data_IF_807447497922
#
_entry.id   IF_807447497922
#
_cell.length_a   1.000
_cell.length_b   1.000
_cell.length_c   1.000
_cell.angle_alpha   90.00
_cell.angle_beta   90.00
_cell.angle_gamma   90.00
#
_symmetry.space_group_name_H-M   'P 1'
#
loop_
_entity.id
_entity.type
_entity.pdbx_description
1 polymer ?
#
# COMPACT_ATOMS: atom_id res chain seq x y z
N UNK A 1 15.46 19.38 6.97
CA UNK A 1 16.43 19.83 5.83
C UNK A 1 17.80 18.60 6.00
N UNK A 2 18.53 18.83 4.84
CA UNK A 2 19.74 17.76 3.97
C UNK A 2 20.52 18.76 3.57
N UNK A 3 21.73 18.54 4.36
CA UNK A 3 23.07 19.20 3.59
C UNK A 3 23.88 18.17 3.46
N UNK A 4 25.03 18.24 2.64
CA UNK A 4 25.91 17.09 2.49
C UNK A 4 27.14 17.93 1.71
N UNK A 5 28.24 16.94 1.89
CA UNK A 5 29.78 17.73 1.38
C UNK A 5 30.24 19.31 1.94
N UNK A 6 30.61 20.19 1.23
CA UNK A 6 31.67 20.90 1.92
C UNK A 6 32.96 21.22 2.34
N UNK A 7 33.54 22.26 2.52
CA UNK A 7 35.01 22.36 2.37
C UNK A 7 35.50 22.89 4.35
N UNK A 8 36.53 22.21 4.73
CA UNK A 8 37.08 23.08 5.90
C UNK A 8 38.45 22.77 5.77
N UNK A 9 39.67 22.67 6.32
CA UNK A 9 40.90 21.94 5.60
C UNK A 9 40.68 21.37 4.79
N UNK A 10 39.74 20.16 3.85
CA UNK A 10 39.87 19.10 3.20
C UNK A 10 38.21 19.13 2.78
N UNK A 11 37.70 18.59 1.66
CA UNK A 11 36.86 18.27 1.38
C UNK A 11 36.32 17.38 2.25
N UNK A 12 34.66 17.36 2.00
CA UNK A 12 33.75 16.42 2.99
C UNK A 12 33.27 15.49 2.38
N UNK A 13 32.47 14.51 2.60
CA UNK A 13 32.13 13.16 2.14
C UNK A 13 30.25 13.70 3.21
N UNK A 14 30.98 13.63 4.67
CA UNK A 14 29.48 13.61 4.93
C UNK A 14 28.24 14.68 5.10
N UNK A 15 27.64 14.09 5.91
CA UNK A 15 26.12 15.23 5.52
C UNK A 15 25.50 15.17 6.79
N UNK A 16 24.32 15.63 7.15
CA UNK A 16 23.59 15.73 7.80
C UNK A 16 21.95 16.00 7.51
N UNK A 17 21.27 15.59 8.24
CA UNK A 17 19.71 15.67 8.37
C UNK A 17 19.16 16.21 9.02
N UNK A 18 18.59 17.58 8.75
CA UNK A 18 17.95 18.71 10.37
C UNK A 18 16.66 18.29 10.67
N UNK A 19 16.14 17.63 11.47
CA UNK A 19 15.17 17.89 11.92
C UNK A 19 14.24 18.85 12.91
N UNK A 20 14.03 19.56 12.20
CA UNK A 20 13.36 21.03 13.35
C UNK A 20 12.23 20.76 14.05
N UNK A 21 11.94 19.79 14.23
CA UNK A 21 10.68 19.80 15.13
C UNK A 21 11.51 19.16 16.38
N UNK A 22 12.31 18.66 16.17
CA UNK A 22 13.37 17.95 17.63
C UNK A 22 14.87 18.70 17.81
N UNK A 23 14.83 19.65 17.16
CA UNK A 23 16.21 20.55 17.07
C UNK A 23 17.40 19.82 17.17
N UNK A 24 17.54 18.68 16.15
CA UNK A 24 18.06 17.82 16.15
C UNK A 24 19.20 17.53 14.67
N UNK A 25 20.68 16.88 14.42
CA UNK A 25 21.14 16.59 13.29
C UNK A 25 21.38 15.24 13.97
N UNK A 26 21.02 14.22 12.17
CA UNK A 26 21.20 12.73 12.42
C UNK A 26 21.91 12.72 10.97
N UNK A 27 23.51 11.98 11.44
CA UNK A 27 23.92 11.91 10.11
C UNK A 27 23.78 11.57 9.04
N UNK A 28 24.12 11.28 7.84
CA UNK A 28 23.97 10.87 6.73
C UNK A 28 24.56 9.45 6.66
N UNK A 29 24.20 8.51 6.07
CA UNK A 29 25.19 7.31 5.63
C UNK A 29 26.25 7.83 4.69
N UNK A 30 27.44 7.46 5.08
CA UNK A 30 28.65 7.51 4.00
C UNK A 30 28.95 6.06 3.24
N UNK A 31 28.02 5.07 3.68
CA UNK A 31 28.08 4.11 2.62
C UNK A 31 27.85 4.65 1.28
N UNK A 32 28.57 3.83 0.15
CA UNK A 32 28.49 4.23 -1.07
C UNK A 32 28.00 6.22 -1.62
N UNK A 33 28.76 6.71 -0.13
CA UNK A 33 28.30 8.51 -0.50
C UNK A 33 29.27 8.25 -1.29
N UNK A 34 28.97 9.75 -2.29
CA UNK A 34 30.04 10.20 -3.48
C UNK A 34 31.00 10.72 -2.67
N UNK A 35 32.77 10.99 -3.41
CA UNK A 35 33.75 11.20 -2.99
C UNK A 35 33.76 12.96 -2.82
N UNK A 36 33.79 12.70 -1.98
CA UNK A 36 34.45 13.97 -0.61
C UNK A 36 34.98 15.48 -1.87
N UNK A 37 33.93 16.16 -1.57
CA UNK A 37 33.85 17.62 -2.23
C UNK A 37 32.87 18.70 -2.13
N UNK A 38 33.97 20.26 -2.40
CA UNK A 38 33.53 21.24 -1.95
C UNK A 38 32.87 21.80 -3.14
N UNK A 39 32.00 22.53 -2.91
CA UNK A 39 31.17 23.60 -3.55
C UNK A 39 29.84 22.52 -4.90
N UNK A 40 29.80 21.73 -4.18
CA UNK A 40 28.51 20.98 -4.48
C UNK A 40 27.33 21.51 -5.12
N UNK A 41 26.05 21.71 -6.36
CA UNK A 41 25.30 22.13 -6.05
C UNK A 41 24.46 21.16 -5.51
N UNK A 42 23.30 21.11 -4.93
CA UNK A 42 22.03 20.52 -5.09
C UNK A 42 20.84 20.51 -5.02
N UNK A 43 19.74 19.82 -5.61
CA UNK A 43 18.04 19.99 -5.72
C UNK A 43 17.46 18.84 -5.31
N UNK A 44 16.63 19.04 -4.26
CA UNK A 44 15.69 18.26 -4.06
C UNK A 44 14.33 17.55 -5.16
N UNK A 45 14.09 16.54 -5.05
CA UNK A 45 13.39 15.66 -5.99
C UNK A 45 11.91 16.15 -5.58
N UNK A 46 11.67 15.90 -4.08
CA UNK A 46 10.11 15.59 -3.17
C UNK A 46 10.53 14.71 -2.85
N UNK A 47 11.61 13.88 -2.60
CA UNK A 47 11.85 12.12 -2.09
C UNK A 47 13.50 11.94 -1.92
N UNK A 48 13.85 12.69 -2.98
CA UNK A 48 15.25 12.07 -2.91
C UNK A 48 16.57 13.69 -3.27
N UNK A 49 17.26 14.16 -2.89
CA UNK A 49 18.32 14.82 -2.71
C UNK A 49 19.70 14.48 -3.73
N UNK A 50 19.77 15.02 -4.80
CA UNK A 50 20.69 15.09 -5.84
C UNK A 50 21.64 16.08 -5.97
N UNK A 51 22.61 15.46 -5.78
CA UNK A 51 24.22 16.39 -5.42
C UNK A 51 24.70 16.32 -6.96
N UNK A 52 25.17 17.05 -7.39
CA UNK A 52 26.04 17.57 -8.62
C UNK A 52 26.94 18.82 -8.33
N UNK A 53 28.42 17.92 -9.31
CA UNK A 53 29.57 18.57 -9.24
C UNK A 53 30.30 19.04 -8.69
N UNK A 54 31.25 19.86 -8.16
CA UNK A 54 32.14 20.29 -7.20
C UNK A 54 33.18 19.36 -7.38
N UNK A 55 34.50 20.03 -6.16
CA UNK A 55 35.82 19.90 -6.35
C UNK A 55 36.36 18.93 -5.68
N UNK A 56 36.88 17.95 -5.63
CA UNK A 56 38.08 17.26 -4.34
C UNK A 56 39.27 17.40 -4.11
N UNK A 57 39.84 18.02 -2.91
CA UNK A 57 40.92 18.25 -2.41
C UNK A 57 41.62 19.64 -3.06
N UNK A 58 42.16 19.06 -4.54
CA UNK A 58 43.08 20.03 -5.43
C UNK A 58 42.55 20.54 -6.90
N UNK A 59 42.46 21.08 -7.32
CA UNK A 59 41.38 21.67 -8.20
C UNK A 59 43.20 20.82 -9.53
N UNK A 60 42.74 20.47 -10.54
CA UNK A 60 41.49 20.20 -11.29
C UNK A 60 40.58 18.93 -10.97
N UNK A 61 40.62 18.22 -9.77
CA UNK A 61 39.72 17.33 -9.85
C UNK A 61 38.64 17.33 -9.87
N UNK A 62 37.76 17.71 -10.85
CA UNK A 62 36.39 17.76 -10.70
C UNK A 62 35.25 16.06 -10.80
N UNK A 63 34.13 15.88 -10.54
CA UNK A 63 33.82 14.67 -10.08
C UNK A 63 31.98 14.82 -10.40
N UNK A 64 31.82 14.01 -10.93
CA UNK A 64 29.82 13.65 -10.90
C UNK A 64 29.56 13.25 -9.84
N UNK A 65 28.05 13.61 -9.95
CA UNK A 65 27.02 13.73 -8.57
C UNK A 65 26.77 12.49 -7.97
N UNK A 66 25.74 12.11 -7.25
CA UNK A 66 25.03 11.41 -6.61
C UNK A 66 23.62 11.64 -5.82
N UNK A 67 22.75 10.27 -5.51
CA UNK A 67 22.01 10.64 -5.09
C UNK A 67 21.68 9.97 -3.76
N UNK A 68 20.73 11.20 -2.81
CA UNK A 68 20.39 10.48 -1.50
C UNK A 68 19.37 10.64 -1.25
N UNK A 69 19.09 9.27 -0.73
CA UNK A 69 17.74 8.85 -0.04
C UNK A 69 17.48 8.53 1.35
N UNK A 70 16.89 9.55 1.85
CA UNK A 70 16.66 9.60 3.52
C UNK A 70 15.94 8.86 4.49
N UNK A 71 14.93 7.98 3.54
CA UNK A 71 14.04 7.25 4.03
C UNK A 71 15.04 5.70 4.28
N UNK A 72 15.61 5.55 3.41
CA UNK A 72 16.60 4.50 3.07
C UNK A 72 18.19 4.47 4.13
N UNK A 73 18.66 6.35 4.03
CA UNK A 73 19.11 6.29 4.37
C UNK A 73 21.10 5.77 3.76
N UNK A 74 20.63 5.88 2.28
CA UNK A 74 21.52 5.32 1.35
C UNK A 74 21.88 6.40 0.22
N UNK A 75 22.92 6.08 -0.70
CA UNK A 75 23.23 6.61 -1.55
C UNK A 75 23.26 5.90 -3.07
N UNK A 76 22.94 6.50 -3.95
CA UNK A 76 23.18 5.78 -5.34
C UNK A 76 23.54 6.78 -6.67
N UNK A 77 24.59 6.31 -7.37
CA UNK A 77 25.59 6.79 -7.86
C UNK A 77 24.45 7.68 -9.16
N UNK A 78 25.19 8.45 -9.65
CA UNK A 78 24.23 9.17 -10.48
C UNK A 78 24.93 8.27 -12.04
N UNK A 79 24.46 8.06 -12.99
CA UNK A 79 24.44 7.52 -14.46
C UNK A 79 25.26 8.47 -14.80
N UNK A 80 26.76 8.32 -15.44
CA UNK A 80 27.73 9.14 -16.48
C UNK A 80 26.89 9.08 -17.79
N UNK A 81 26.42 8.29 -18.27
CA UNK A 81 26.37 8.33 -19.83
C UNK A 81 25.64 9.60 -20.32
N UNK A 82 26.38 10.04 -20.80
CA UNK A 82 26.08 11.57 -21.55
C UNK A 82 25.44 12.59 -20.40
N UNK A 83 26.47 12.25 -19.26
CA UNK A 83 26.71 13.38 -18.26
C UNK A 83 26.89 14.54 -18.49
N UNK A 84 26.67 15.80 -18.38
CA UNK A 84 27.17 16.90 -18.08
C UNK A 84 28.49 16.90 -18.05
N UNK A 85 29.38 17.95 -18.45
CA UNK A 85 30.72 17.56 -18.07
C UNK A 85 31.29 17.77 -16.62
N UNK A 86 32.09 17.57 -15.73
CA UNK A 86 32.05 18.13 -14.47
C UNK A 86 32.73 19.21 -14.44
N UNK A 87 31.87 20.44 -13.33
CA UNK A 87 32.28 21.56 -13.25
C UNK A 87 31.50 21.68 -11.51
N UNK A 88 32.57 22.88 -11.91
CA UNK A 88 32.48 24.44 -10.11
C UNK A 88 31.62 25.64 -10.45
N UNK A 89 30.72 25.91 -9.26
CA UNK A 89 30.12 26.78 -9.76
C UNK A 89 28.83 27.17 -10.84
N UNK A 90 28.28 25.96 -11.17
CA UNK A 90 27.40 25.63 -11.51
C UNK A 90 25.79 26.20 -11.04
N UNK A 91 25.05 26.24 -11.96
CA UNK A 91 23.62 26.40 -11.29
C UNK A 91 22.88 25.30 -11.87
N UNK A 92 22.04 25.08 -10.94
CA UNK A 92 21.32 23.07 -10.84
C UNK A 92 19.94 23.51 -10.70
N UNK A 93 18.81 23.68 -11.21
CA UNK A 93 17.06 23.15 -10.82
C UNK A 93 17.03 22.22 -11.20
N UNK A 94 15.44 22.02 -10.42
CA UNK A 94 14.63 20.39 -10.64
C UNK A 94 13.89 20.96 -10.97
N UNK A 95 13.08 20.61 -12.50
CA UNK A 95 11.96 20.91 -13.46
C UNK A 95 10.30 20.27 -12.77
N UNK A 96 10.60 19.16 -11.96
CA UNK A 96 9.28 18.18 -11.23
C UNK A 96 9.79 16.74 -12.04
N UNK A 97 10.26 16.69 -12.85
CA UNK A 97 11.34 15.36 -13.65
C UNK A 97 12.27 14.90 -13.84
N UNK A 98 13.41 16.44 -14.14
CA UNK A 98 14.69 16.23 -14.39
C UNK A 98 15.19 17.07 -13.70
N UNK A 99 16.42 16.83 -13.71
CA UNK A 99 17.52 18.29 -12.82
C UNK A 99 18.39 18.81 -14.08
N UNK A 100 18.02 20.39 -14.04
CA UNK A 100 19.09 20.86 -15.55
C UNK A 100 20.16 21.47 -14.37
N UNK A 101 21.58 21.36 -14.88
CA UNK A 101 22.20 22.05 -14.77
C UNK A 101 22.82 22.73 -15.70
N UNK A 102 23.51 23.94 -15.61
CA UNK A 102 23.89 24.70 -16.53
C UNK A 102 24.88 26.14 -16.12
N UNK A 103 25.95 25.91 -16.77
CA UNK A 103 27.17 27.16 -16.39
C UNK A 103 28.21 26.09 -15.86
N UNK A 104 28.69 27.34 -14.92
CA UNK A 104 29.92 26.87 -14.02
C UNK A 104 31.22 27.06 -15.02
N UNK A 105 32.54 26.74 -14.43
CA UNK A 105 33.70 26.27 -14.67
C UNK A 105 34.03 25.01 -14.75
N UNK A 106 34.85 24.84 -15.79
CA UNK A 106 35.76 23.19 -16.03
C UNK A 106 36.93 23.30 -15.41
N UNK A 107 37.75 21.77 -15.74
CA UNK A 107 39.27 21.56 -14.78
C UNK A 107 39.93 23.26 -14.58
N UNK A 108 40.01 24.07 -15.84
CA UNK A 108 40.90 24.87 -16.53
C UNK A 108 40.54 25.89 -16.26
N UNK A 109 39.26 26.54 -15.10
CA UNK A 109 39.05 27.95 -14.97
C UNK A 109 38.06 28.22 -16.11
N UNK A 110 37.38 27.62 -17.06
CA UNK A 110 36.93 28.37 -18.51
C UNK A 110 35.78 28.13 -18.11
N UNK A 111 35.14 28.92 -18.53
CA UNK A 111 33.30 29.66 -18.33
C UNK A 111 32.85 28.25 -19.14
N UNK A 112 32.21 27.77 -18.67
CA UNK A 112 30.96 26.80 -19.84
C UNK A 112 29.87 27.64 -20.23
N UNK A 113 29.54 27.29 -21.47
CA UNK A 113 28.28 28.05 -21.97
C UNK A 113 26.93 26.52 -21.97
N UNK A 114 27.33 25.68 -21.77
CA UNK A 114 26.72 24.12 -21.60
C UNK A 114 26.10 23.96 -20.82
N UNK A 115 25.76 22.95 -20.16
CA UNK A 115 24.66 22.48 -19.60
C UNK A 115 24.37 20.33 -19.95
N UNK A 116 23.41 20.04 -18.99
CA UNK A 116 23.01 18.99 -18.78
C UNK A 116 21.82 18.31 -18.12
N UNK A 117 20.71 17.37 -18.35
CA UNK A 117 20.04 16.73 -17.88
C UNK A 117 20.17 15.60 -17.72
N UNK A 118 19.63 15.65 -16.23
CA UNK A 118 19.56 14.45 -15.23
C UNK A 118 18.31 13.72 -15.01
N UNK A 119 17.43 12.94 -15.18
CA UNK A 119 15.97 12.29 -15.34
C UNK A 119 16.24 10.95 -14.35
N UNK A 120 15.57 10.83 -13.50
CA UNK A 120 15.16 10.10 -12.76
C UNK A 120 14.37 9.32 -12.96
N UNK A 121 14.21 7.56 -13.51
CA UNK A 121 13.21 7.12 -13.96
C UNK A 121 11.73 7.55 -13.24
N UNK A 122 10.84 7.46 -14.06
CA UNK A 122 9.80 7.62 -13.99
C UNK A 122 9.06 6.39 -12.87
N UNK A 123 8.55 6.71 -11.15
CA UNK A 123 8.40 5.55 -10.52
C UNK A 123 7.17 4.68 -11.65
N UNK A 124 7.58 3.19 -11.84
CA UNK A 124 6.67 2.63 -12.23
C UNK A 124 5.11 2.77 -11.92
N UNK A 125 4.67 2.63 -11.22
CA UNK A 125 3.34 3.15 -10.41
C UNK A 125 2.65 4.11 -11.19
N UNK A 126 3.57 5.46 -11.63
CA UNK A 126 2.21 6.44 -11.94
C UNK A 126 1.82 6.05 -13.33
N UNK A 127 2.61 4.88 -13.93
CA UNK A 127 2.18 4.25 -15.76
C UNK A 127 0.34 3.77 -15.38
N UNK A 128 -0.61 3.82 -16.07
CA UNK A 128 -1.45 3.33 -15.69
C UNK A 128 -2.05 1.96 -15.82
N UNK A 129 -1.25 1.08 -16.51
CA UNK A 129 -0.86 0.12 -17.23
C UNK A 129 -0.67 -0.80 -16.04
N UNK A 130 0.75 -0.25 -15.35
CA UNK A 130 1.40 -1.16 -14.34
C UNK A 130 0.33 -0.82 -12.47
N UNK A 131 -0.45 0.66 -12.74
CA UNK A 131 -1.12 0.69 -11.28
C UNK A 131 -2.21 -0.28 -11.20
N UNK A 132 -3.12 -0.18 -12.34
CA UNK A 132 -3.98 -1.57 -12.52
C UNK A 132 -3.58 -2.87 -12.13
N UNK A 133 -2.44 -3.37 -12.99
CA UNK A 133 -1.67 -4.77 -12.64
C UNK A 133 -1.25 -4.83 -10.84
N UNK A 134 -0.84 -3.92 -10.72
CA UNK A 134 -0.95 -3.95 -8.89
C UNK A 134 -1.96 -4.02 -8.24
N UNK A 135 -3.06 -3.44 -8.29
CA UNK A 135 -4.03 -3.68 -7.90
C UNK A 135 -4.97 -4.89 -7.62
N UNK A 136 -4.56 -5.54 -9.12
CA UNK A 136 -5.07 -7.29 -9.35
C UNK A 136 -4.58 -8.05 -8.71
N UNK A 137 -2.81 -7.70 -8.35
CA UNK A 137 -1.87 -8.33 -7.38
C UNK A 137 -2.15 -8.37 -5.77
N UNK A 138 -2.61 -6.80 -5.20
CA UNK A 138 -2.50 -6.61 -3.88
C UNK A 138 -4.07 -6.82 -3.80
N UNK A 139 -4.93 -7.04 -3.99
CA UNK A 139 -6.28 -6.76 -3.95
C UNK A 139 -7.14 -8.95 -4.47
N UNK A 140 -6.72 -9.09 -5.65
CA UNK A 140 -7.10 -10.20 -6.09
C UNK A 140 -6.41 -10.97 -6.06
N UNK A 141 -4.92 -11.42 -5.96
CA UNK A 141 -4.27 -12.18 -5.64
C UNK A 141 -3.89 -13.01 -7.25
N UNK A 142 -3.96 -11.89 -8.34
CA UNK A 142 -4.31 -13.15 -9.39
C UNK A 142 -3.27 -11.84 -10.76
N UNK A 143 -3.01 -12.13 -11.65
CA UNK A 143 -2.87 -11.75 -13.07
C UNK A 143 -4.21 -10.77 -13.51
N UNK A 144 -3.50 -9.46 -13.91
CA UNK A 144 -5.56 -9.35 -14.84
C UNK A 144 -5.60 -10.29 -15.69
N UNK A 145 -6.47 -10.41 -16.54
CA UNK A 145 -7.63 -10.81 -17.71
C UNK A 145 -7.19 -9.46 -18.73
N UNK A 146 -6.83 -9.54 -20.21
CA UNK A 146 -6.73 -8.90 -20.77
C UNK A 146 -7.54 -7.90 -21.05
N UNK A 147 -8.77 -7.86 -20.84
CA UNK A 147 -10.22 -7.20 -20.93
C UNK A 147 -10.08 -6.54 -19.95
N UNK A 148 -10.32 -6.68 -18.78
CA UNK A 148 -10.01 -5.93 -17.66
C UNK A 148 -9.12 -5.26 -17.24
N UNK A 149 -7.88 -5.60 -17.62
CA UNK A 149 -6.53 -5.00 -17.54
C UNK A 149 -6.72 -3.27 -18.21
N UNK A 150 -7.36 -3.84 -19.70
CA UNK A 150 -7.42 -2.55 -20.76
C UNK A 150 -8.68 -1.80 -20.50
N UNK A 151 -9.94 -2.34 -19.48
CA UNK A 151 -10.87 -1.34 -19.18
C UNK A 151 -10.73 -0.48 -18.35
N UNK A 152 -9.75 -1.10 -17.28
CA UNK A 152 -9.01 -0.32 -16.14
C UNK A 152 -8.42 0.98 -16.26
N UNK A 153 -6.87 0.72 -17.38
CA UNK A 153 -6.47 1.69 -17.55
C UNK A 153 -6.98 2.49 -18.37
N UNK A 154 -7.96 2.16 -18.78
CA UNK A 154 -8.02 3.27 -20.11
C UNK A 154 -8.89 4.51 -19.41
N UNK A 155 -9.40 3.69 -17.89
CA UNK A 155 -9.97 4.70 -17.28
C UNK A 155 -9.09 6.15 -16.93
N UNK A 156 -8.32 5.65 -16.52
CA UNK A 156 -7.02 6.86 -16.20
C UNK A 156 -6.28 7.06 -17.40
N UNK A 157 -6.04 6.47 -18.50
CA UNK A 157 -5.48 7.20 -19.64
C UNK A 157 -6.61 7.83 -20.81
N UNK A 158 -7.82 7.73 -20.36
CA UNK A 158 -8.85 8.97 -21.37
C UNK A 158 -8.71 10.35 -20.15
N UNK A 159 -8.14 10.65 -19.34
CA UNK A 159 -7.62 12.01 -18.75
C UNK A 159 -6.21 12.30 -19.74
N UNK A 160 -5.99 11.91 -20.62
CA UNK A 160 -4.96 12.56 -21.09
C UNK A 160 -3.73 13.06 -20.33
N UNK A 161 -3.50 14.26 -20.18
CA UNK A 161 -2.46 15.13 -19.20
C UNK A 161 -3.38 15.94 -18.62
N UNK A 162 -4.70 15.98 -18.47
CA UNK A 162 -5.18 16.65 -17.14
C UNK A 162 -4.60 15.77 -15.58
N UNK A 163 -4.39 16.17 -14.94
CA UNK A 163 -3.79 16.05 -13.86
C UNK A 163 -4.85 15.39 -12.64
N UNK A 164 -5.61 16.62 -11.91
CA UNK A 164 -6.94 16.51 -11.68
C UNK A 164 -7.42 15.26 -12.02
N UNK A 165 -7.77 15.18 -13.43
CA UNK A 165 -8.68 14.14 -13.94
C UNK A 165 -8.30 12.91 -13.80
N UNK A 166 -6.71 12.33 -13.84
CA UNK A 166 -5.93 11.36 -13.63
C UNK A 166 -5.85 11.07 -11.67
N UNK A 167 -5.60 11.81 -11.09
CA UNK A 167 -5.97 11.91 -9.53
C UNK A 167 -7.39 11.23 -9.60
N UNK A 168 -8.27 11.52 -9.45
CA UNK A 168 -9.97 11.46 -9.29
C UNK A 168 -10.04 9.84 -9.44
N UNK A 169 -9.15 9.54 -10.93
CA UNK A 169 -9.54 8.27 -11.81
C UNK A 169 -8.72 7.23 -10.97
N UNK A 170 -7.40 7.60 -10.88
CA UNK A 170 -6.53 6.70 -9.81
C UNK A 170 -6.98 6.00 -8.40
N UNK A 171 -8.18 6.94 -7.88
CA UNK A 171 -8.87 6.88 -6.40
C UNK A 171 -9.80 6.06 -6.55
N UNK A 172 -10.59 6.34 -7.70
CA UNK A 172 -11.81 5.72 -8.01
C UNK A 172 -11.72 3.97 -9.02
N UNK A 173 -10.64 3.86 -9.54
CA UNK A 173 -10.43 3.03 -10.30
C UNK A 173 -9.62 1.99 -8.66
N UNK A 174 -8.94 2.14 -8.21
CA UNK A 174 -8.34 1.74 -6.90
C UNK A 174 -9.26 1.58 -5.84
N UNK A 175 -10.09 1.96 -5.65
CA UNK A 175 -11.62 1.86 -4.86
C UNK A 175 -12.55 0.90 -5.24
N UNK A 176 -12.72 0.72 -6.67
CA UNK A 176 -13.63 -0.61 -7.33
C UNK A 176 -12.88 -1.89 -7.45
N UNK A 177 -11.34 -1.79 -6.72
CA UNK A 177 -11.17 -3.09 -6.46
C UNK A 177 -11.45 -4.16 -5.49
N UNK A 178 -11.66 -2.82 -4.36
CA UNK A 178 -12.22 -3.51 -3.06
C UNK A 178 -13.57 -3.67 -3.33
N UNK A 179 -14.15 -2.91 -4.03
CA UNK A 179 -15.83 -3.08 -3.93
C UNK A 179 -16.56 -3.78 -4.98
N UNK A 180 -15.41 -4.60 -5.75
CA UNK A 180 -15.79 -5.34 -7.08
C UNK A 180 -16.27 -6.59 -5.76
N UNK A 181 -16.99 -7.29 -6.85
CA UNK A 181 -17.81 -8.83 -6.55
C UNK A 181 -16.77 -9.68 -5.99
N UNK A 182 -15.21 -9.64 -7.00
CA UNK A 182 -14.47 -10.69 -6.58
C UNK A 182 -13.94 -10.11 -5.31
N UNK A 183 -13.54 -9.45 -4.74
CA UNK A 183 -13.04 -9.02 -4.07
C UNK A 183 -14.19 -9.15 -2.43
N UNK A 184 -15.89 -8.50 -2.93
CA UNK A 184 -16.74 -8.60 -1.92
C UNK A 184 -17.06 -10.28 -1.43
N UNK A 185 -16.73 -10.93 -1.96
CA UNK A 185 -17.30 -12.19 -1.86
C UNK A 185 -16.22 -13.38 -2.00
N UNK A 186 -14.58 -12.76 -1.95
CA UNK A 186 -13.66 -13.69 -1.17
C UNK A 186 -13.15 -12.76 0.11
N UNK A 187 -11.74 -11.77 -0.51
CA UNK A 187 -11.18 -11.21 1.12
C UNK A 187 -12.56 -10.78 1.85
N UNK A 188 -13.44 -10.01 1.22
CA UNK A 188 -14.02 -9.33 2.70
C UNK A 188 -15.12 -10.05 3.44
N UNK A 189 -15.57 -11.08 2.51
CA UNK A 189 -16.18 -12.78 2.90
C UNK A 189 -15.20 -13.43 4.02
N UNK A 190 -13.89 -13.71 3.81
CA UNK A 190 -12.91 -14.07 5.07
C UNK A 190 -13.05 -13.04 6.13
N UNK A 191 -12.78 -11.76 6.48
CA UNK A 191 -12.68 -10.68 7.16
C UNK A 191 -13.93 -10.82 7.88
N UNK A 192 -15.29 -10.74 6.98
CA UNK A 192 -16.29 -11.00 8.20
C UNK A 192 -16.71 -12.50 8.70
N UNK A 193 -15.85 -13.42 7.97
CA UNK A 193 -15.73 -15.00 9.13
C UNK A 193 -15.20 -14.54 9.68
N UNK A 194 -13.77 -14.15 10.10
CA UNK A 194 -12.86 -13.58 10.55
C UNK A 194 -13.28 -13.23 12.34
N UNK A 195 -14.31 -12.01 11.71
CA UNK A 195 -15.16 -11.37 12.98
C UNK A 195 -16.01 -11.87 13.30
N UNK A 196 -16.82 -12.31 13.10
CA UNK A 196 -17.90 -13.09 13.25
C UNK A 196 -17.52 -14.15 14.37
N UNK A 197 -16.80 -14.95 13.82
CA UNK A 197 -15.84 -16.52 14.45
C UNK A 197 -15.23 -16.05 15.62
N UNK A 198 -14.64 -14.89 15.82
CA UNK A 198 -13.50 -14.70 16.88
C UNK A 198 -13.21 -13.53 17.78
N UNK A 199 -14.14 -12.49 16.89
CA UNK A 199 -14.34 -10.98 17.54
C UNK A 199 -12.93 -10.33 17.01
N UNK A 200 -12.30 -9.22 17.68
CA UNK A 200 -11.27 -8.91 17.49
C UNK A 200 -10.42 -10.11 17.70
N UNK A 201 -8.70 -9.92 17.11
CA UNK A 201 -7.71 -10.70 18.00
C UNK A 201 -7.39 -9.60 19.48
N UNK A 202 -7.03 -10.69 20.43
CA UNK A 202 -6.80 -10.43 21.46
C UNK A 202 -5.79 -9.07 21.92
N UNK A 203 -6.47 -8.30 22.00
CA UNK A 203 -5.89 -6.73 22.88
C UNK A 203 -5.62 -6.00 21.22
N UNK A 204 -6.34 -6.44 20.32
CA UNK A 204 -5.88 -5.80 19.00
C UNK A 204 -7.23 -5.03 18.17
N UNK A 205 -7.30 -4.20 17.54
CA UNK A 205 -8.96 -3.34 17.06
C UNK A 205 -8.78 -4.30 16.10
N UNK A 206 -8.87 -4.87 15.80
CA UNK A 206 -8.24 -5.80 13.93
C UNK A 206 -8.78 -7.43 14.52
N UNK A 207 -9.78 -7.85 13.48
CA UNK A 207 -10.00 -9.13 13.48
C UNK A 207 -8.94 -10.14 12.86
N UNK A 208 -8.41 -9.91 12.01
CA UNK A 208 -6.91 -10.64 11.56
C UNK A 208 -6.06 -9.85 11.22
N UNK A 209 -4.96 -10.86 11.15
CA UNK A 209 -3.13 -10.27 10.60
C UNK A 209 -3.50 -10.70 9.02
N UNK A 210 -2.54 -10.13 8.37
CA UNK A 210 -2.33 -10.07 7.11
C UNK A 210 -2.09 -11.36 6.09
N UNK A 211 -1.08 -12.11 6.87
CA UNK A 211 -0.56 -13.31 6.32
C UNK A 211 -1.84 -14.46 6.34
N UNK A 212 -2.25 -15.00 7.94
CA UNK A 212 -3.28 -15.70 7.46
C UNK A 212 -4.26 -15.65 6.72
N UNK A 213 -5.14 -14.26 7.25
CA UNK A 213 -6.13 -13.63 5.95
C UNK A 213 -5.97 -13.33 4.05
N UNK A 214 -4.19 -13.21 3.70
CA UNK A 214 -4.25 -13.20 2.56
C UNK A 214 -4.49 -15.24 1.91
N UNK A 215 -3.84 -16.01 2.76
CA UNK A 215 -4.02 -17.58 2.84
C UNK A 215 -5.45 -17.91 2.49
N UNK A 216 -6.43 -17.89 3.74
CA UNK A 216 -7.63 -18.12 3.64
C UNK A 216 -8.45 -17.61 2.29
N UNK A 217 -7.60 -16.16 1.63
CA UNK A 217 -8.58 -15.36 0.43
C UNK A 217 -8.22 -16.43 -0.48
N UNK A 218 -7.74 -16.66 -0.90
CA UNK A 218 -6.44 -17.41 -1.90
C UNK A 218 -7.64 -18.74 -1.73
N UNK A 219 -7.59 -19.17 -0.90
CA UNK A 219 -8.43 -20.32 -0.86
C UNK A 219 -9.67 -20.24 -1.06
N UNK A 220 -10.35 -19.44 -1.22
CA UNK A 220 -11.77 -19.11 -1.94
C UNK A 220 -11.38 -18.95 -3.44
N UNK A 221 -10.27 -17.84 -3.80
CA UNK A 221 -9.78 -17.32 -4.83
C UNK A 221 -9.57 -18.78 -6.15
N UNK A 222 -8.91 -19.68 -5.66
CA UNK A 222 -7.78 -19.86 -6.95
C UNK A 222 -7.71 -21.73 -6.23
N UNK A 223 -8.54 -21.96 -5.69
CA UNK A 223 -8.57 -23.72 -5.17
C UNK A 223 -10.28 -24.09 -5.70
N UNK A 224 -10.52 -25.17 -6.72
CA UNK A 224 -9.32 -25.77 -7.11
C UNK A 224 -8.68 -24.69 -8.75
N UNK A 225 -9.27 -23.64 -9.03
CA UNK A 225 -8.30 -23.35 -9.76
C UNK A 225 -9.41 -21.78 -9.85
N UNK A 226 -8.20 -20.78 -10.30
CA UNK A 226 -8.47 -19.53 -10.59
C UNK A 226 -9.98 -18.90 -10.81
N UNK A 227 -10.66 -18.00 -9.59
CA UNK A 227 -11.84 -17.85 -10.03
C UNK A 227 -11.66 -16.36 -11.09
N UNK A 228 -11.86 -15.87 -12.18
CA UNK A 228 -12.69 -14.61 -13.00
C UNK A 228 -14.09 -14.42 -12.93
N UNK A 229 -14.58 -13.72 -12.17
CA UNK A 229 -16.15 -13.19 -12.45
C UNK A 229 -16.12 -12.57 -13.38
N UNK A 230 -16.95 -13.36 -14.59
CA UNK A 230 -18.46 -13.45 -15.91
C UNK A 230 -17.09 -14.27 -16.89
N UNK A 231 -16.07 -14.76 -16.13
CA UNK A 231 -15.76 -16.68 -17.47
C UNK A 231 -16.09 -17.39 -16.47
N UNK A 232 -16.35 -18.42 -17.41
CA UNK A 232 -17.00 -20.22 -17.07
C UNK A 232 -17.86 -20.39 -16.30
N UNK A 233 -18.27 -20.92 -15.82
CA UNK A 233 -19.25 -21.62 -13.98
C UNK A 233 -18.26 -20.66 -13.09
N UNK A 234 -18.08 -19.62 -13.06
CA UNK A 234 -17.17 -19.16 -12.31
C UNK A 234 -18.22 -18.72 -10.66
N UNK A 235 -19.67 -18.98 -11.37
CA UNK A 235 -20.54 -18.43 -9.57
C UNK A 235 -20.94 -19.93 -9.05
N UNK A 236 -20.99 -20.76 -9.47
CA UNK A 236 -20.82 -22.30 -9.08
C UNK A 236 -19.51 -22.53 -8.52
N UNK A 237 -18.57 -22.25 -9.24
CA UNK A 237 -17.31 -22.68 -8.63
C UNK A 237 -17.00 -21.63 -7.52
N UNK A 238 -17.62 -20.30 -7.44
CA UNK A 238 -17.04 -19.33 -6.08
C UNK A 238 -18.29 -19.76 -4.84
N UNK A 239 -19.36 -20.62 -4.98
CA UNK A 239 -20.01 -21.02 -4.09
C UNK A 239 -19.43 -22.37 -3.24
N UNK A 240 -19.40 -23.23 -4.45
CA UNK A 240 -18.49 -24.27 -3.44
C UNK A 240 -17.22 -24.20 -2.97
N UNK A 241 -15.98 -23.15 -3.53
CA UNK A 241 -15.19 -22.69 -2.79
C UNK A 241 -15.06 -22.34 -1.37
N UNK A 242 -16.71 -21.10 -1.24
CA UNK A 242 -16.50 -20.87 -0.01
C UNK A 242 -17.21 -21.49 1.07
N UNK A 243 -18.10 -22.60 0.10
CA UNK A 243 -18.58 -23.61 1.33
C UNK A 243 -17.03 -24.33 1.84
N UNK A 244 -16.57 -25.11 1.10
CA UNK A 244 -15.22 -25.85 1.71
C UNK A 244 -14.26 -24.81 2.41
N UNK A 245 -13.97 -23.14 2.03
CA UNK A 245 -13.73 -22.48 2.65
C UNK A 245 -14.82 -22.32 4.32
N UNK A 246 -16.02 -22.51 4.14
CA UNK A 246 -16.53 -22.46 5.40
C UNK A 246 -16.57 -23.62 6.58
N UNK A 247 -16.40 -24.83 6.00
CA UNK A 247 -16.46 -26.07 6.16
C UNK A 247 -15.02 -26.35 7.02
N UNK A 248 -14.21 -25.59 6.56
CA UNK A 248 -12.34 -26.16 7.04
C UNK A 248 -12.56 -24.86 7.86
N UNK A 249 -12.53 -23.78 8.12
CA UNK A 249 -12.93 -22.79 8.92
C UNK A 249 -13.60 -22.80 10.31
N UNK A 250 -14.76 -23.43 10.52
CA UNK A 250 -14.89 -24.04 11.40
C UNK A 250 -14.25 -25.21 12.29
N UNK A 251 -14.03 -26.43 11.30
CA UNK A 251 -13.49 -27.12 11.58
C UNK A 251 -11.52 -26.90 12.33
N UNK A 252 -11.18 -25.87 12.48
CA UNK A 252 -9.93 -25.30 13.36
C UNK A 252 -10.27 -25.61 14.71
N UNK A 253 -8.84 -26.20 15.54
CA UNK A 253 -9.47 -25.94 16.80
C UNK A 253 -10.06 -25.52 17.57
N UNK A 254 -9.24 -23.91 17.67
CA UNK A 254 -9.57 -22.69 17.69
C UNK A 254 -11.28 -22.26 18.23
N UNK A 255 -11.85 -22.25 16.61
CA UNK A 255 -13.08 -22.42 16.32
C UNK A 255 -13.95 -23.33 17.04
N UNK A 256 -13.37 -24.57 17.27
CA UNK A 256 -14.15 -25.83 17.90
C UNK A 256 -14.32 -25.63 19.19
N UNK A 257 -13.08 -24.95 19.68
CA UNK A 257 -12.77 -24.68 21.54
C UNK A 257 -13.76 -23.18 21.54
N UNK A 258 -14.10 -22.39 20.91
CA UNK A 258 -15.09 -21.37 21.20
C UNK A 258 -16.42 -21.55 21.03
N UNK A 259 -16.85 -22.72 19.64
CA UNK A 259 -18.30 -22.48 19.78
C UNK A 259 -18.64 -24.30 19.38
N UNK A 260 -17.74 -24.94 19.74
CA UNK A 260 -18.33 -26.64 19.03
C UNK A 260 -19.03 -27.32 19.73
N UNK A 261 -19.74 -26.61 21.01
CA UNK A 261 -20.50 -26.89 22.18
C UNK A 261 -21.78 -26.63 22.40
N UNK A 262 -21.93 -24.97 21.75
CA UNK A 262 -22.80 -24.59 21.85
C UNK A 262 -24.03 -25.01 20.98
N UNK A 263 -25.44 -24.87 21.15
CA UNK A 263 -26.56 -25.45 20.17
C UNK A 263 -26.63 -23.91 18.95
N UNK A 264 -27.65 -24.40 17.76
CA UNK A 264 -27.83 -23.21 17.14
C UNK A 264 -28.17 -21.85 17.60
N UNK A 265 -29.24 -21.89 18.88
CA UNK A 265 -29.21 -20.41 18.91
C UNK A 265 -28.39 -19.30 19.80
N UNK A 266 -27.45 -20.23 20.42
CA UNK A 266 -26.71 -20.00 21.45
C UNK A 266 -25.14 -19.51 20.64
N UNK A 267 -25.20 -20.10 19.41
CA UNK A 267 -23.84 -20.25 18.26
C UNK A 267 -24.33 -18.82 17.38
N UNK A 268 -25.36 -19.16 16.79
CA UNK A 268 -25.75 -17.94 16.13
C UNK A 268 -25.86 -16.48 16.92
N UNK A 269 -26.05 -16.48 18.31
CA UNK A 269 -26.17 -15.33 19.06
C UNK A 269 -24.44 -14.65 19.30
N UNK A 270 -23.78 -15.78 19.56
CA UNK A 270 -22.42 -15.70 19.92
C UNK A 270 -21.25 -14.54 18.56
N UNK A 271 -21.95 -15.09 17.23
CA UNK A 271 -21.53 -14.86 15.76
C UNK A 271 -21.93 -13.23 15.73
N UNK A 272 -23.14 -12.77 15.67
CA UNK A 272 -23.28 -11.62 15.84
C UNK A 272 -23.22 -10.78 16.99
N UNK A 273 -22.79 -11.18 18.20
CA UNK A 273 -22.06 -10.57 19.26
C UNK A 273 -20.43 -10.02 18.83
N UNK A 274 -19.88 -11.60 18.09
CA UNK A 274 -18.45 -11.31 18.24
C UNK A 274 -18.17 -10.52 17.10
N UNK A 275 -19.35 -9.80 15.82
CA UNK A 275 -19.29 -9.48 14.80
C UNK A 275 -19.81 -7.77 15.56
N UNK A 276 -20.17 -7.64 16.87
CA UNK A 276 -20.52 -6.25 16.63
C UNK A 276 -21.72 -5.50 16.43
N UNK A 277 -22.93 -6.70 16.06
CA UNK A 277 -24.36 -5.64 15.47
C UNK A 277 -24.92 -6.72 15.91
N UNK A 278 -26.61 -5.89 16.07
CA UNK A 278 -27.42 -6.46 16.62
C UNK A 278 -28.50 -6.62 14.77
N UNK A 279 -28.41 -8.30 15.16
CA UNK A 279 -29.38 -8.19 13.94
C UNK A 279 -30.94 -7.87 13.63
N UNK A 280 -31.51 -8.27 12.65
CA UNK A 280 -32.38 -8.43 12.74
C UNK A 280 -32.92 -10.00 12.59
N UNK A 281 -34.60 -10.33 12.95
CA UNK A 281 -35.26 -11.14 13.68
C UNK A 281 -35.05 -12.20 12.55
N UNK A 282 -35.29 -11.60 11.41
CA UNK A 282 -34.95 -12.81 9.83
C UNK A 282 -33.72 -13.47 9.57
N UNK A 283 -32.60 -12.11 9.81
CA UNK A 283 -31.12 -12.19 10.22
C UNK A 283 -30.66 -13.85 10.68
N UNK A 284 -31.45 -13.61 11.91
CA UNK A 284 -31.47 -14.62 13.61
C UNK A 284 -31.92 -16.15 12.67
N UNK A 285 -33.34 -15.93 12.36
CA UNK A 285 -33.83 -17.23 11.68
C UNK A 285 -33.34 -17.61 10.65
N UNK A 286 -33.16 -16.78 9.50
CA UNK A 286 -32.18 -17.44 8.69
C UNK A 286 -31.07 -18.12 8.69
N UNK A 287 -30.12 -17.95 10.03
CA UNK A 287 -28.89 -18.35 10.15
C UNK A 287 -28.78 -19.66 11.04
N UNK A 288 -30.19 -19.56 12.07
CA UNK A 288 -30.71 -20.92 12.75
C UNK A 288 -31.15 -21.84 11.79
N UNK A 289 -31.83 -21.47 10.54
CA UNK A 289 -32.24 -22.41 9.83
C UNK A 289 -31.36 -22.78 9.40
N UNK A 290 -30.82 -22.23 8.31
CA UNK A 290 -28.92 -22.67 7.79
C UNK A 290 -28.72 -23.53 8.65
N UNK A 291 -28.29 -23.68 9.69
CA UNK A 291 -27.68 -24.37 10.62
C UNK A 291 -28.14 -25.65 10.84
N UNK A 292 -29.33 -25.67 10.75
CA UNK A 292 -30.30 -27.05 11.10
C UNK A 292 -30.34 -27.42 9.76
N UNK A 293 -31.01 -27.02 8.61
CA UNK A 293 -31.09 -27.73 7.28
C UNK A 293 -29.86 -28.56 6.99
N UNK A 294 -28.66 -28.29 7.24
CA UNK A 294 -27.73 -28.52 6.59
C UNK A 294 -26.97 -29.45 8.02
N UNK A 295 -27.95 -30.23 8.77
CA UNK A 295 -27.87 -31.21 9.60
C UNK A 295 -27.18 -30.82 11.28
N UNK A 296 -26.87 -29.62 11.39
CA UNK A 296 -25.81 -29.43 12.42
C UNK A 296 -24.51 -29.92 12.43
N UNK A 297 -23.65 -30.02 13.80
CA UNK A 297 -22.48 -30.38 13.84
C UNK A 297 -21.50 -29.58 12.92
N UNK A 298 -19.81 -29.39 12.28
CA UNK A 298 -19.53 -28.60 11.31
C UNK A 298 -20.46 -28.41 10.13
N UNK A 299 -21.32 -28.84 9.58
CA UNK A 299 -21.79 -28.79 8.25
C UNK A 299 -22.96 -27.65 8.44
N UNK A 300 -23.56 -27.62 9.53
CA UNK A 300 -24.77 -26.45 10.19
C UNK A 300 -23.96 -25.48 10.74
N UNK A 301 -22.70 -25.60 11.48
CA UNK A 301 -21.97 -24.25 11.36
C UNK A 301 -21.39 -23.37 10.84
N UNK A 302 -21.16 -24.07 9.85
CA UNK A 302 -20.30 -23.54 8.36
C UNK A 302 -21.34 -22.94 7.84
N UNK A 303 -22.35 -23.20 7.57
CA UNK A 303 -23.79 -22.32 6.92
C UNK A 303 -24.24 -21.24 7.65
N UNK A 304 -24.55 -21.56 8.88
CA UNK A 304 -24.75 -20.73 9.79
C UNK A 304 -23.90 -19.38 9.79
N UNK A 305 -22.77 -19.60 9.68
CA UNK A 305 -21.52 -18.76 9.94
C UNK A 305 -21.44 -18.18 8.85
N UNK A 306 -21.91 -18.70 7.12
CA UNK A 306 -22.05 -17.96 6.20
C UNK A 306 -23.05 -17.28 6.14
N UNK A 307 -24.11 -17.67 6.34
CA UNK A 307 -25.24 -16.96 6.79
C UNK A 307 -25.27 -15.14 7.73
N UNK A 308 -24.47 -15.52 9.22
CA UNK A 308 -24.08 -14.56 9.59
C UNK A 308 -23.48 -13.57 9.12
N UNK A 309 -22.11 -14.10 8.37
CA UNK A 309 -21.31 -13.22 7.81
C UNK A 309 -21.56 -12.69 6.23
N UNK A 310 -22.35 -13.28 5.98
CA UNK A 310 -23.08 -12.70 4.42
C UNK A 310 -24.81 -11.06 4.75
N UNK A 311 -24.70 -11.36 6.41
CA UNK A 311 -26.19 -10.63 6.43
C UNK A 311 -25.82 -9.29 5.81
N UNK A 312 -26.64 -8.38 6.13
CA UNK A 312 -26.89 -7.38 6.00
C UNK A 312 -26.25 -6.57 6.86
N UNK A 313 -27.28 -6.40 8.18
CA UNK A 313 -26.52 -5.90 9.51
C UNK A 313 -25.11 -6.05 9.68
N UNK A 314 -24.57 -7.03 9.56
CA UNK A 314 -22.70 -7.75 9.68
C UNK A 314 -22.18 -6.65 8.13
N UNK A 315 -22.53 -7.44 6.95
CA UNK A 315 -21.69 -6.16 6.20
C UNK A 315 -21.59 -4.80 6.54
N UNK A 316 -23.09 -3.98 6.54
CA UNK A 316 -23.03 -2.86 6.40
C UNK A 316 -22.06 -2.52 7.86
N UNK A 317 -21.95 -3.11 8.90
CA UNK A 317 -21.04 -2.70 10.49
C UNK A 317 -19.81 -2.82 10.17
N UNK A 318 -19.27 -4.07 9.09
CA UNK A 318 -17.82 -4.06 9.05
C UNK A 318 -17.23 -3.43 7.87
N UNK A 319 -18.23 -3.19 6.73
CA UNK A 319 -17.42 -2.27 5.50
C UNK A 319 -15.97 -1.26 5.83
N UNK A 320 -16.92 -0.41 6.71
CA UNK A 320 -15.45 0.32 6.98
C UNK A 320 -14.34 -0.28 7.75
N UNK A 321 -14.28 -0.95 8.68
CA UNK A 321 -13.19 -1.46 9.46
C UNK A 321 -12.47 -2.49 8.87
N UNK A 322 -12.85 -3.64 7.06
CA UNK A 322 -12.66 -3.86 6.49
C UNK A 322 -11.86 -2.90 5.34
N UNK A 323 -12.05 -1.77 5.00
CA UNK A 323 -11.60 -1.19 4.23
C UNK A 323 -10.71 -0.66 4.70
N UNK A 324 -10.78 -0.08 5.85
CA UNK A 324 -9.21 0.61 6.28
C UNK A 324 -8.61 -0.28 6.54
N UNK A 325 -8.41 -1.82 6.78
CA UNK A 325 -8.08 -2.67 7.02
C UNK A 325 -7.03 -2.97 5.41
N UNK A 326 -7.74 -2.87 4.82
CA UNK A 326 -6.84 -3.51 2.92
C UNK A 326 -6.28 -2.52 2.92
N UNK A 327 -6.40 -1.26 3.59
CA UNK A 327 -5.34 -0.47 2.88
C UNK A 327 -3.89 -0.61 3.21
N UNK A 328 -3.54 -1.26 4.42
CA UNK A 328 -2.49 -1.52 5.06
C UNK A 328 -2.04 -2.82 4.36
N UNK A 329 -3.26 -3.75 4.05
CA UNK A 329 -3.02 -5.27 3.41
C UNK A 329 -2.13 -4.92 1.53
N UNK A 330 -3.19 -3.67 1.38
CA UNK A 330 -3.21 -3.87 -0.02
C UNK A 330 -1.94 -3.11 -0.54
N UNK A 331 -2.07 -1.87 0.35
CA UNK A 331 -1.05 -0.95 -0.38
C UNK A 331 -0.03 -0.77 0.28
N UNK A 332 0.17 -1.20 1.28
CA UNK A 332 1.06 -1.22 2.59
C UNK A 332 2.18 -2.60 2.53
N UNK A 333 1.77 -3.61 2.44
CA UNK A 333 1.59 -4.75 2.29
C UNK A 333 2.19 -5.83 3.83
N UNK A 334 1.52 -4.72 4.91
CA UNK A 334 2.39 -5.35 6.45
C UNK A 334 0.28 -4.95 7.46
N UNK A 335 0.74 -5.55 8.49
CA UNK A 335 -0.21 -4.97 9.51
C UNK A 335 0.04 -4.18 9.82
N UNK A 336 -1.46 -3.29 10.13
CA UNK A 336 -1.72 -2.02 10.34
C UNK A 336 -0.36 -1.64 11.91
N UNK A 337 0.17 -2.37 12.85
CA UNK A 337 0.74 -2.28 13.83
C UNK A 337 2.35 -2.49 13.36
N UNK A 338 2.78 -3.08 11.71
CA UNK A 338 4.12 -3.30 11.55
C UNK A 338 4.85 -2.00 11.32
N UNK A 339 6.18 -1.65 11.76
CA UNK A 339 7.01 -1.03 11.25
C UNK A 339 7.13 -0.38 9.70
N UNK A 340 6.89 0.60 9.36
CA UNK A 340 7.06 1.83 10.23
C UNK A 340 6.42 2.47 11.04
N UNK A 341 5.30 2.09 11.73
CA UNK A 341 4.46 2.95 12.45
C UNK A 341 5.89 2.76 13.86
N UNK A 342 5.76 3.40 14.20
CA UNK A 342 6.62 4.12 15.51
C UNK A 342 6.60 3.48 17.01
N UNK A 343 4.54 3.74 16.76
CA UNK A 343 4.25 3.33 18.46
C UNK A 343 4.25 1.42 18.18
N UNK A 344 3.77 1.04 17.50
CA UNK A 344 3.50 -0.13 17.38
C UNK A 344 2.18 -0.62 17.85
N UNK A 345 1.34 0.28 17.77
CA UNK A 345 0.25 0.41 18.44
C UNK A 345 -1.28 0.50 17.70
N UNK A 346 -1.41 0.25 16.30
CA UNK A 346 -2.56 1.00 15.56
C UNK A 346 -3.37 2.52 15.53
N UNK A 347 -2.55 3.41 16.09
CA UNK A 347 -3.16 4.37 15.91
C UNK A 347 -3.46 4.75 14.68
N UNK A 348 -2.52 4.66 13.84
CA UNK A 348 -2.42 5.05 11.85
C UNK A 348 -4.25 3.95 11.69
N UNK A 349 -4.49 2.93 12.63
CA UNK A 349 -5.56 2.85 11.59
C UNK A 349 -6.74 3.12 12.23
N UNK A 350 -6.80 3.17 13.91
CA UNK A 350 -7.84 4.04 14.63
C UNK A 350 -8.25 5.37 13.50
N UNK A 351 -7.24 6.06 13.49
CA UNK A 351 -7.40 7.26 12.97
C UNK A 351 -8.02 7.16 11.56
N UNK A 352 -7.80 6.51 10.64
CA UNK A 352 -8.30 6.25 9.81
C UNK A 352 -9.76 5.77 9.72
N UNK A 353 -9.76 4.94 10.67
CA UNK A 353 -11.48 4.40 10.73
C UNK A 353 -11.82 5.25 11.00
N UNK A 354 -11.60 6.33 11.86
CA UNK A 354 -12.53 7.16 12.66
C UNK A 354 -12.44 8.46 11.47
N UNK A 355 -11.75 8.73 10.81
CA UNK A 355 -11.93 9.72 9.62
C UNK A 355 -13.29 9.21 8.86
N UNK A 356 -13.18 8.12 8.10
CA UNK A 356 -13.79 7.39 7.18
C UNK A 356 -15.31 7.22 7.92
N UNK A 357 -15.46 6.54 9.30
CA UNK A 357 -16.79 7.15 10.15
C UNK A 357 -17.14 8.45 9.80
N UNK A 358 -16.42 9.82 9.87
CA UNK A 358 -16.79 10.68 10.61
C UNK A 358 -17.37 11.23 8.33
N UNK A 359 -16.84 10.52 7.71
CA UNK A 359 -17.25 10.96 6.36
C UNK A 359 -18.42 9.55 5.69
N UNK A 360 -19.01 8.99 6.83
CA UNK A 360 -20.15 8.24 6.73
C UNK A 360 -19.59 7.04 5.76
N UNK A 361 -18.75 6.74 5.23
CA UNK A 361 -17.88 5.49 4.87
C UNK A 361 -17.47 6.45 3.43
N UNK A 362 -17.85 7.72 2.92
CA UNK A 362 -17.14 8.34 1.56
C UNK A 362 -15.85 8.64 2.09
N UNK A 363 -14.79 7.67 1.65
CA UNK A 363 -13.28 7.39 0.97
C UNK A 363 -12.54 8.31 0.11
N UNK A 364 -13.74 9.31 -0.90
CA UNK A 364 -13.03 10.29 -1.25
C UNK A 364 -12.75 11.44 -0.17
N UNK A 365 -14.22 11.74 0.48
CA UNK A 365 -14.17 13.04 1.20
C UNK A 365 -13.58 12.65 2.25
N UNK A 366 -12.71 11.28 2.54
CA UNK A 366 -12.05 11.47 4.02
C UNK A 366 -10.91 11.15 3.64
N UNK A 367 -10.84 11.45 2.06
CA UNK A 367 -9.40 11.10 1.31
C UNK A 367 -8.03 9.99 1.42
N UNK A 368 -9.25 9.01 1.85
CA UNK A 368 -8.21 8.11 2.21
C UNK A 368 -7.75 7.18 1.54
N UNK A 369 -8.43 6.53 0.52
CA UNK A 369 -7.16 6.13 -0.90
C UNK A 369 -6.24 6.80 -1.50
N UNK A 370 -6.64 8.14 -1.40
CA UNK A 370 -5.72 9.27 -2.00
C UNK A 370 -4.50 9.38 -1.21
N UNK A 371 -4.53 9.56 0.28
CA UNK A 371 -3.25 9.08 0.97
C UNK A 371 -2.42 7.72 1.14
N UNK A 372 -3.15 6.93 0.84
CA UNK A 372 -2.45 5.44 0.74
C UNK A 372 -1.75 5.28 -1.01
N UNK A 373 -2.19 5.66 -2.10
CA UNK A 373 -1.93 5.19 -3.22
C UNK A 373 -0.62 6.92 -3.23
N UNK A 374 -0.68 7.82 -2.68
CA UNK A 374 0.02 8.70 -2.73
C UNK A 374 1.37 8.85 -1.76
N UNK A 375 1.05 8.23 -1.00
CA UNK A 375 1.99 7.96 0.44
C UNK A 375 3.68 7.44 -0.21
N UNK A 376 4.89 8.19 0.23
CA UNK A 376 5.54 7.93 -0.05
C UNK A 376 5.75 6.33 0.46
N UNK A 377 5.62 5.22 1.64
CA UNK A 377 5.24 4.37 1.51
C UNK A 377 5.02 3.37 0.64
N UNK A 378 3.81 3.88 -0.15
CA UNK A 378 3.40 3.13 -1.03
C UNK A 378 4.37 2.99 -2.38
N UNK A 379 4.71 4.43 -2.23
CA UNK A 379 5.71 5.11 -4.04
C UNK A 379 6.96 3.62 -3.52
N UNK A 380 6.89 3.66 -2.74
CA UNK A 380 8.64 3.11 -2.77
C UNK A 380 8.81 1.81 -2.51
N UNK A 381 7.68 1.05 -2.95
CA UNK A 381 8.03 -0.53 -2.90
C UNK A 381 7.74 -0.69 -5.11
N UNK A 382 7.74 0.51 -5.65
CA UNK A 382 7.64 0.39 -7.10
C UNK A 382 9.01 1.25 -7.60
N UNK A 383 9.44 2.17 -6.84
CA UNK A 383 10.57 3.20 -7.45
C UNK A 383 11.04 4.25 -6.19
N UNK A 384 11.56 4.90 -7.09
CA UNK A 384 11.93 6.44 -6.12
C UNK A 384 10.75 7.11 -6.04
#
# INVERSE_FOLDING_TARGET
MIVWGGGASTSLSTGGRYNPTTDSWTATSTTTAPTARSGPTAVWTGSQMIIWGGMTGSFPNLIIGGRYKPVTDSWIATCDTNAAAPRINDSAVWTGSEMIVWGGDDANSTRLNTGGRYSIPANPIAAPNFFVRRHYLDFLNREPDQSGWEFWANRILQCGSDAQCVEVRRINVSAAFFLSIEFQQTGNLVYKMYKAGFGNLTGKPVAADRAPFLADTRQIQTTPTQIIVGQGDWQNQLETNKQAFALAFVQRPAFQSAHGGQDAATYVSSLFTNAGVTPTSTETSAAINAFNSAGGGDAGRASALRSVAESNSVSNKLFNEAFVLMQYFGYLQRNPYDPPELTLDYQGYTFWLNKLNQFNGNYIDAEMVKAFISSSEYRQRFGP
#
